data_IF_595562308234
#
_entry.id   IF_595562308234
#
_cell.length_a   1.000
_cell.length_b   1.000
_cell.length_c   1.000
_cell.angle_alpha   90.00
_cell.angle_beta   90.00
_cell.angle_gamma   90.00
#
_symmetry.space_group_name_H-M   'P 1'
#
loop_
_entity.id
_entity.type
_entity.pdbx_description
1 polymer ?
#
# COMPACT_ATOMS: atom_id res chain seq x y z
N UNK A 1 21.65 -13.12 -3.01
CA UNK A 1 20.28 -13.23 -3.66
C UNK A 1 18.81 -11.77 -3.12
N UNK A 2 18.35 -11.59 -4.02
CA UNK A 2 16.62 -10.69 -3.82
C UNK A 2 15.89 -11.55 -2.96
N UNK A 3 15.28 -10.88 -2.28
CA UNK A 3 14.16 -11.21 -1.33
C UNK A 3 12.99 -11.45 -2.56
N UNK A 4 12.71 -13.27 -2.28
CA UNK A 4 11.38 -14.01 -2.62
C UNK A 4 10.24 -12.76 -2.29
N UNK A 5 9.60 -13.61 -3.70
CA UNK A 5 7.78 -12.68 -3.57
C UNK A 5 7.44 -13.11 -2.04
N UNK A 6 7.21 -14.35 -1.53
CA UNK A 6 7.12 -14.51 -0.21
C UNK A 6 7.86 -14.13 0.90
N UNK A 7 8.94 -13.63 0.99
CA UNK A 7 9.70 -12.74 1.73
C UNK A 7 9.24 -11.07 1.44
N UNK A 8 8.90 -10.36 0.77
CA UNK A 8 8.33 -9.55 0.58
C UNK A 8 7.21 -9.52 0.78
N UNK A 9 6.20 -10.07 0.60
CA UNK A 9 4.90 -10.54 1.13
C UNK A 9 5.22 -10.33 2.53
N UNK A 10 5.44 -11.45 3.29
CA UNK A 10 5.72 -11.40 4.73
C UNK A 10 6.22 -9.95 5.71
N UNK A 11 7.05 -9.45 4.86
CA UNK A 11 7.71 -8.13 5.37
C UNK A 11 6.58 -6.88 5.01
N UNK A 12 5.69 -6.99 3.82
CA UNK A 12 4.84 -5.84 3.54
C UNK A 12 3.76 -5.85 4.40
N UNK A 13 3.02 -7.00 5.07
CA UNK A 13 2.27 -7.67 5.75
C UNK A 13 2.45 -7.56 7.30
N UNK A 14 3.50 -7.27 7.35
CA UNK A 14 4.05 -7.01 8.87
C UNK A 14 4.11 -5.48 9.02
N UNK A 15 4.65 -5.17 8.26
CA UNK A 15 4.45 -3.43 8.42
C UNK A 15 2.93 -2.26 8.14
N UNK A 16 2.43 -3.56 7.30
CA UNK A 16 1.21 -2.66 7.24
C UNK A 16 0.25 -3.13 8.74
N UNK A 17 0.54 -3.87 9.37
CA UNK A 17 -0.55 -4.23 10.38
C UNK A 17 -1.78 -4.80 10.12
N UNK A 18 -2.74 -5.09 11.38
CA UNK A 18 -4.00 -6.05 11.14
C UNK A 18 -4.88 -5.78 10.43
N UNK A 19 -4.87 -4.68 10.29
CA UNK A 19 -6.14 -4.19 9.31
C UNK A 19 -5.70 -4.23 7.74
N UNK A 20 -5.00 -4.86 7.33
CA UNK A 20 -4.14 -4.85 5.87
C UNK A 20 -4.30 -6.49 5.57
N UNK A 21 -4.47 -6.84 3.87
CA UNK A 21 -4.11 -7.60 3.28
C UNK A 21 -3.52 -7.58 2.73
N UNK A 22 -2.40 -7.99 2.43
CA UNK A 22 -1.52 -7.91 1.65
C UNK A 22 -1.06 -8.62 0.41
N UNK A 23 -1.26 -8.71 -0.98
CA UNK A 23 -0.55 -9.49 -1.91
C UNK A 23 0.31 -8.90 -3.02
N UNK A 24 1.46 -9.95 -3.38
CA UNK A 24 2.23 -9.47 -4.06
C UNK A 24 1.43 -10.65 -5.59
N UNK A 25 1.15 -9.31 -6.47
CA UNK A 25 1.06 -10.70 -7.73
C UNK A 25 2.25 -10.46 -8.54
N UNK A 26 2.57 -10.95 -9.31
CA UNK A 26 4.04 -10.94 -10.34
C UNK A 26 3.60 -10.59 -11.81
N UNK A 27 3.85 -9.63 -12.35
CA UNK A 27 3.55 -9.10 -13.69
C UNK A 27 4.09 -10.02 -15.09
N UNK A 28 4.10 -9.61 -16.31
CA UNK A 28 4.25 -10.46 -17.37
C UNK A 28 5.82 -10.14 -17.49
N UNK A 29 6.20 -9.12 -17.29
CA UNK A 29 7.40 -8.83 -16.99
C UNK A 29 8.02 -8.95 -15.78
N UNK A 30 8.27 -9.83 -15.57
CA UNK A 30 8.23 -10.52 -13.69
C UNK A 30 8.56 -9.27 -12.97
N UNK A 31 7.92 -8.07 -13.13
CA UNK A 31 7.76 -7.45 -12.03
C UNK A 31 6.45 -7.41 -10.79
N UNK A 32 6.88 -7.12 -9.65
CA UNK A 32 6.39 -7.15 -8.64
C UNK A 32 5.38 -5.87 -8.36
N UNK A 33 3.70 -6.58 -8.60
CA UNK A 33 3.02 -5.42 -7.77
C UNK A 33 2.19 -5.97 -6.55
N UNK A 34 2.19 -4.74 -6.06
CA UNK A 34 2.06 -4.60 -4.52
C UNK A 34 0.44 -4.45 -4.81
N UNK A 35 -0.25 -4.88 -3.67
CA UNK A 35 -1.42 -4.90 -3.21
C UNK A 35 -2.10 -4.69 -2.23
N UNK A 36 -2.20 -4.05 -1.48
CA UNK A 36 -2.91 -4.09 -0.08
C UNK A 36 -4.46 -3.33 -0.28
N UNK A 37 -5.20 -4.68 0.66
CA UNK A 37 -6.54 -4.02 1.09
C UNK A 37 -6.90 -3.37 2.26
N UNK A 38 -8.08 -2.93 2.84
CA UNK A 38 -8.24 -2.91 4.10
C UNK A 38 -9.40 -3.83 4.29
N UNK A 39 -9.50 -4.53 5.67
CA UNK A 39 -10.15 -5.28 5.77
C UNK A 39 -11.63 -4.66 6.38
N UNK A 40 -11.54 -3.18 6.55
CA UNK A 40 -12.80 -2.73 7.31
C UNK A 40 -13.57 -1.67 6.47
N UNK A 41 -12.79 -1.15 5.46
CA UNK A 41 -13.26 0.00 4.69
C UNK A 41 -13.86 -0.37 3.18
N UNK A 42 -14.99 -0.74 3.17
CA UNK A 42 -15.68 -0.45 1.50
C UNK A 42 -15.79 0.53 0.81
N UNK A 43 -15.69 0.24 -0.58
CA UNK A 43 -16.05 1.46 -1.39
C UNK A 43 -17.15 1.24 -2.47
N UNK A 44 -17.89 2.48 -2.85
CA UNK A 44 -18.96 1.35 -4.30
C UNK A 44 -18.01 1.13 -5.22
N UNK A 45 -18.60 0.20 -5.97
CA UNK A 45 -17.65 -0.90 -6.96
C UNK A 45 -18.77 -0.42 -7.84
N UNK A 46 -18.93 0.32 -9.09
CA UNK A 46 -19.72 0.55 -9.86
C UNK A 46 -20.61 -0.80 -10.33
N UNK A 47 -22.02 -0.99 -10.45
CA UNK A 47 -22.53 -1.86 -11.31
C UNK A 47 -22.27 -3.34 -10.45
N UNK A 48 -21.70 -3.46 -9.89
CA UNK A 48 -21.88 -4.51 -8.36
C UNK A 48 -21.85 -4.68 -7.01
N UNK A 49 -22.28 -3.11 -6.57
CA UNK A 49 -22.33 -3.04 -5.00
C UNK A 49 -20.96 -2.18 -4.46
N UNK A 50 -20.30 -3.23 -3.15
CA UNK A 50 -19.40 -2.40 -2.67
C UNK A 50 -18.28 -3.74 -3.20
N UNK A 51 -16.74 -2.98 -2.41
CA UNK A 51 -15.57 -3.71 -2.44
C UNK A 51 -14.95 -3.45 -1.30
N UNK A 52 -13.80 -4.13 -1.21
CA UNK A 52 -13.19 -3.25 0.02
C UNK A 52 -12.14 -2.32 -0.24
N UNK A 53 -11.57 -1.52 0.02
CA UNK A 53 -10.90 -0.43 0.19
C UNK A 53 -9.29 -1.35 -0.60
N UNK A 54 -8.78 -0.83 -2.20
CA UNK A 54 -7.56 -1.55 -2.12
C UNK A 54 -6.49 -0.17 -2.41
N UNK A 55 -5.14 -0.57 -2.95
CA UNK A 55 -4.18 -0.03 -3.21
C UNK A 55 -3.60 -0.82 -4.26
N UNK A 56 -3.36 -0.68 -5.50
CA UNK A 56 -2.50 -2.15 -5.91
C UNK A 56 -1.30 -1.00 -7.16
N UNK A 57 -0.31 -1.13 -7.12
CA UNK A 57 1.11 -0.73 -7.66
C UNK A 57 2.09 -1.23 -8.25
N UNK A 58 2.46 -0.77 -9.34
CA UNK A 58 2.91 -1.65 -9.98
C UNK A 58 4.89 -1.36 -9.97
N UNK A 59 5.92 -2.15 -9.75
CA UNK A 59 6.91 -2.07 -9.15
C UNK A 59 7.90 -1.22 -9.75
N UNK A 60 7.69 -0.61 -11.13
CA UNK A 60 9.09 -0.14 -12.06
C UNK A 60 9.60 1.38 -11.11
N UNK A 61 8.75 1.78 -9.96
CA UNK A 61 9.09 3.20 -9.32
C UNK A 61 8.62 2.70 -7.56
N UNK A 62 9.45 1.34 -7.29
CA UNK A 62 9.18 1.26 -6.02
C UNK A 62 8.06 0.85 -5.54
N UNK A 63 7.09 -0.17 -6.32
CA UNK A 63 5.64 -0.65 -6.18
C UNK A 63 5.22 -0.46 -4.46
N UNK A 64 6.41 -1.14 -3.78
CA UNK A 64 5.94 -1.38 -2.40
C UNK A 64 5.78 -0.33 -1.77
N UNK A 65 6.78 1.10 -1.82
CA UNK A 65 6.59 2.43 -0.90
C UNK A 65 5.59 2.95 -1.84
N UNK A 66 4.72 2.94 -2.84
CA UNK A 66 4.03 3.76 -3.66
C UNK A 66 2.78 3.01 -3.09
N UNK A 67 2.76 1.51 -2.96
CA UNK A 67 1.41 0.78 -2.17
C UNK A 67 1.54 1.94 -0.79
N UNK A 68 2.28 0.96 0.17
CA UNK A 68 2.81 1.56 1.66
C UNK A 68 1.68 2.94 1.79
N UNK A 69 2.41 4.14 1.14
CA UNK A 69 2.25 5.45 1.59
C UNK A 69 0.79 5.75 1.18
N UNK A 70 0.24 4.79 0.27
CA UNK A 70 -1.59 5.56 0.04
C UNK A 70 -2.04 4.16 1.31
N UNK A 71 -1.62 3.60 1.73
CA UNK A 71 -2.09 2.68 2.83
C UNK A 71 -2.21 3.43 4.15
N UNK A 72 -0.85 4.04 4.47
CA UNK A 72 -0.32 5.07 5.43
C UNK A 72 -1.14 5.91 5.63
N UNK A 73 -1.14 6.86 4.36
CA UNK A 73 -2.39 7.35 4.41
C UNK A 73 -4.00 7.29 4.72
N UNK A 74 -4.06 6.16 4.32
CA UNK A 74 -5.75 5.58 4.57
C UNK A 74 -6.02 5.34 5.95
N UNK A 75 -4.62 4.49 6.26
CA UNK A 75 -4.86 4.49 7.71
C UNK A 75 -5.15 5.38 9.07
N UNK A 76 -4.25 6.56 8.66
CA UNK A 76 -4.13 7.59 9.41
C UNK A 76 -5.30 8.38 9.36
N UNK A 77 -5.78 8.48 7.82
CA UNK A 77 -7.02 9.06 8.12
C UNK A 77 -8.71 8.49 8.46
N UNK A 78 -8.69 7.01 8.04
CA UNK A 78 -9.73 6.67 8.16
C UNK A 78 -9.89 5.17 9.56
N UNK A 79 -8.86 5.29 10.09
CA UNK A 79 -8.50 4.33 11.53
C UNK A 79 -7.22 4.93 11.87
N UNK A 80 -7.95 6.29 13.16
CA UNK A 80 -7.04 7.03 13.67
C UNK A 80 -6.32 6.53 15.12
N UNK A 81 -7.07 5.37 15.38
CA UNK A 81 -6.82 4.75 16.46
C UNK A 81 -6.23 3.06 16.29
N UNK A 82 -5.98 3.05 14.97
CA UNK A 82 -5.10 1.50 14.70
C UNK A 82 -3.28 1.41 14.54
N UNK A 83 -2.79 0.57 15.55
CA UNK A 83 -1.64 0.56 15.30
C UNK A 83 -0.98 -0.14 14.30
N UNK A 84 0.17 0.25 13.55
CA UNK A 84 0.67 -0.14 12.66
C UNK A 84 2.38 -0.13 12.30
N UNK A 85 3.09 -0.78 11.94
CA UNK A 85 4.46 -0.23 11.97
C UNK A 85 5.02 0.80 11.14
N UNK A 86 4.31 0.59 9.90
CA UNK A 86 4.57 1.71 8.96
C UNK A 86 3.84 3.05 9.12
N UNK A 87 2.95 3.20 10.42
CA UNK A 87 2.86 4.59 11.01
C UNK A 87 3.93 5.72 11.23
N UNK A 88 4.95 4.46 11.58
CA UNK A 88 6.59 5.02 11.49
C UNK A 88 6.65 6.12 10.35
N UNK A 89 6.62 5.68 9.48
CA UNK A 89 6.54 6.26 8.31
C UNK A 89 5.97 7.46 7.50
N UNK A 90 4.61 8.19 8.17
CA UNK A 90 3.86 8.84 7.95
C UNK A 90 4.85 10.11 7.36
N UNK A 91 5.43 10.78 8.34
CA UNK A 91 6.27 12.30 7.54
C UNK A 91 6.97 11.55 6.25
N UNK A 92 8.06 10.59 6.09
CA UNK A 92 8.09 10.37 4.99
C UNK A 92 7.43 10.02 3.80
N UNK A 93 6.11 9.24 3.99
CA UNK A 93 5.18 9.20 2.94
C UNK A 93 4.79 10.61 2.73
N UNK A 94 4.53 11.35 3.24
CA UNK A 94 4.42 12.73 3.23
C UNK A 94 5.38 13.57 2.04
N UNK A 95 6.60 13.68 3.01
CA UNK A 95 7.46 14.35 1.95
C UNK A 95 7.93 13.78 0.86
N UNK A 96 7.02 12.52 0.46
CA UNK A 96 7.67 12.18 -0.79
C UNK A 96 6.45 12.06 -1.69
N UNK A 97 5.31 12.68 -1.43
CA UNK A 97 3.80 13.05 -1.90
C UNK A 97 4.90 14.75 -2.33
N UNK A 98 4.74 15.91 -1.41
CA UNK A 98 5.40 16.65 -1.42
C UNK A 98 6.24 16.91 -2.82
N UNK A 99 7.47 16.27 -2.69
CA UNK A 99 8.51 15.83 -3.90
C UNK A 99 8.00 15.64 -4.99
N UNK A 100 6.96 14.68 -5.20
CA UNK A 100 6.48 14.59 -6.58
C UNK A 100 5.46 15.83 -6.59
N UNK A 101 4.97 16.48 -5.90
CA UNK A 101 4.00 18.01 -6.49
C UNK A 101 5.29 18.68 -7.22
N UNK A 102 6.11 19.38 -6.06
CA UNK A 102 7.22 20.33 -6.45
C UNK A 102 7.68 19.83 -7.59
N UNK A 103 7.91 18.72 -8.39
CA UNK A 103 8.52 18.12 -9.75
C UNK A 103 7.91 18.28 -10.50
N UNK A 104 6.60 18.13 -10.44
CA UNK A 104 5.39 18.28 -11.68
C UNK A 104 4.83 19.56 -11.71
N UNK A 105 5.27 20.28 -10.82
CA UNK A 105 4.85 21.94 -10.87
C UNK A 105 5.54 22.76 -11.67
#
# INVERSE_FOLDING_TARGET
MPATRSARQRKASAEAGPLAVVRIDVEPDDSFAYKISCTHCEVPRPGTGTRAWSTRRKGEDNGYMAAMDRWIFHLSGQHPDAEAPCLAYLDQAQARVQERREAHG
#
